data_IF_554512362676
#
_entry.id   IF_554512362676
#
_cell.length_a   1.000
_cell.length_b   1.000
_cell.length_c   1.000
_cell.angle_alpha   90.00
_cell.angle_beta   90.00
_cell.angle_gamma   90.00
#
_symmetry.space_group_name_H-M   'P 1'
#
loop_
_entity.id
_entity.type
_entity.pdbx_description
1 polymer ?
#
# COMPACT_ATOMS: atom_id res chain seq x y z
N UNK A 1 3.97 16.26 19.60
CA UNK A 1 4.55 14.67 19.23
C UNK A 1 3.70 13.48 18.73
N UNK A 2 2.57 13.71 17.79
CA UNK A 2 1.95 12.68 17.74
C UNK A 2 1.08 12.83 15.70
N UNK A 3 2.18 13.05 15.31
CA UNK A 3 1.86 12.93 13.63
C UNK A 3 1.82 12.05 12.99
N UNK A 4 2.73 10.58 13.05
CA UNK A 4 2.37 9.67 12.40
C UNK A 4 1.40 8.64 12.64
N UNK A 5 0.56 8.72 13.60
CA UNK A 5 -1.03 8.24 14.09
C UNK A 5 -1.70 8.75 12.98
N UNK A 6 -1.95 9.92 12.00
CA UNK A 6 -2.52 10.45 11.16
C UNK A 6 -2.81 9.37 9.81
N UNK A 7 -3.01 8.57 9.29
CA UNK A 7 -3.28 8.24 7.93
C UNK A 7 -3.75 9.73 7.15
N UNK A 8 -2.75 9.63 5.88
CA UNK A 8 -2.69 10.58 4.85
C UNK A 8 -3.46 10.05 3.62
N UNK A 9 -4.32 10.46 3.09
CA UNK A 9 -5.28 9.93 1.93
C UNK A 9 -4.22 10.28 0.61
N UNK A 10 -3.55 9.23 -0.28
CA UNK A 10 -3.22 9.41 -1.34
C UNK A 10 -3.74 8.38 -2.53
N UNK A 11 -3.97 9.75 -3.46
CA UNK A 11 -4.81 9.05 -4.55
C UNK A 11 -4.02 8.86 -6.18
N UNK A 12 -3.86 7.25 -5.85
CA UNK A 12 -3.13 6.56 -6.54
C UNK A 12 -4.05 6.39 -8.44
N UNK A 13 -3.31 6.65 -9.10
CA UNK A 13 -3.72 6.32 -10.60
C UNK A 13 -2.63 4.94 -10.84
N UNK A 14 -3.64 3.72 -11.30
CA UNK A 14 -3.17 2.77 -12.08
C UNK A 14 -4.13 1.95 -12.83
N UNK A 15 -3.45 1.65 -14.10
CA UNK A 15 -4.09 0.89 -15.14
C UNK A 15 -5.07 -0.08 -14.77
N UNK A 16 -6.39 -0.11 -14.76
CA UNK A 16 -7.46 -0.74 -14.73
C UNK A 16 -6.91 -2.48 -14.38
N UNK A 17 -5.72 -3.04 -15.65
CA UNK A 17 -5.37 -4.40 -15.14
C UNK A 17 -4.39 -4.83 -14.10
N UNK A 18 -3.86 -3.68 -13.60
CA UNK A 18 -3.11 -3.73 -12.49
C UNK A 18 -3.71 -3.70 -11.26
N UNK A 19 -5.20 -2.52 -10.94
CA UNK A 19 -6.20 -2.59 -10.05
C UNK A 19 -6.52 -4.17 -9.80
N UNK A 20 -7.64 -4.94 -10.90
CA UNK A 20 -7.89 -6.15 -10.87
C UNK A 20 -7.16 -7.01 -10.19
N UNK A 21 -5.91 -6.74 -10.55
CA UNK A 21 -4.97 -8.27 -10.40
C UNK A 21 -4.42 -7.55 -8.90
N UNK A 22 -4.23 -6.22 -8.28
CA UNK A 22 -4.14 -5.87 -6.84
C UNK A 22 -5.14 -6.27 -6.31
N UNK A 23 -6.65 -5.83 -6.51
CA UNK A 23 -7.91 -6.33 -5.47
C UNK A 23 -8.07 -7.69 -5.62
N UNK A 24 -7.78 -8.60 -6.83
CA UNK A 24 -7.78 -10.19 -6.20
C UNK A 24 -6.60 -10.34 -5.35
N UNK A 25 -5.00 -10.05 -5.50
CA UNK A 25 -4.33 -10.33 -4.43
C UNK A 25 -4.49 -9.65 -2.99
N UNK A 26 -5.53 -8.72 -2.96
CA UNK A 26 -5.83 -8.18 -1.54
C UNK A 26 -6.30 -9.27 -0.87
N UNK A 27 -7.91 -9.69 -1.79
CA UNK A 27 -8.47 -10.56 -1.34
C UNK A 27 -8.11 -12.11 -0.91
N UNK A 28 -7.15 -12.43 -1.66
CA UNK A 28 -6.70 -13.39 -1.12
C UNK A 28 -5.24 -13.66 0.16
N UNK A 29 -4.96 -11.92 0.36
CA UNK A 29 -4.26 -11.98 1.76
C UNK A 29 -5.18 -11.63 2.69
N UNK A 30 -6.63 -11.41 2.69
CA UNK A 30 -7.74 -11.50 3.41
C UNK A 30 -7.39 -9.46 3.76
N UNK A 31 -7.06 -8.92 3.14
CA UNK A 31 -6.94 -7.33 3.59
C UNK A 31 -7.63 -6.41 2.51
N UNK A 32 -7.47 -5.34 2.72
CA UNK A 32 -7.99 -4.11 1.62
C UNK A 32 -7.30 -3.49 1.06
N UNK A 33 -7.41 -3.74 -0.71
CA UNK A 33 -6.31 -3.31 -1.16
C UNK A 33 -5.20 -1.97 -0.61
N UNK A 34 -5.83 -0.99 -0.01
CA UNK A 34 -4.98 0.07 0.58
C UNK A 34 -3.53 -0.68 1.18
N UNK A 35 -4.25 -1.08 2.46
CA UNK A 35 -3.34 -2.35 3.60
C UNK A 35 -2.37 -3.16 2.54
N UNK A 36 -2.54 -3.79 1.44
CA UNK A 36 -1.96 -4.33 0.96
C UNK A 36 -0.79 -3.42 0.43
N UNK A 37 -0.92 -2.50 0.03
CA UNK A 37 -0.64 -1.66 -0.93
C UNK A 37 0.40 -0.89 0.31
N UNK A 38 0.39 -0.23 1.10
CA UNK A 38 0.95 0.54 2.67
C UNK A 38 1.84 -0.93 2.34
N UNK A 39 1.50 -1.98 3.18
CA UNK A 39 2.60 -2.92 2.76
C UNK A 39 3.73 -3.37 2.09
N UNK A 40 3.47 -3.37 1.36
CA UNK A 40 4.30 -3.61 0.23
C UNK A 40 4.93 -1.86 0.38
N UNK A 41 4.93 -0.88 -0.16
CA UNK A 41 5.27 0.51 -0.27
C UNK A 41 6.21 0.01 0.78
N UNK A 42 6.26 -0.30 1.97
CA UNK A 42 6.65 0.25 3.40
C UNK A 42 8.02 -1.15 3.67
N UNK A 43 7.79 -2.29 2.66
CA UNK A 43 8.49 -3.20 2.47
C UNK A 43 9.63 -2.65 1.50
N UNK A 44 9.33 -2.45 0.18
CA UNK A 44 10.02 -1.61 -0.38
C UNK A 44 10.79 -0.81 0.24
N UNK A 45 10.30 0.29 0.58
CA UNK A 45 11.22 1.30 0.94
C UNK A 45 12.04 1.26 2.36
N UNK A 46 11.58 0.55 3.13
CA UNK A 46 12.58 -0.10 3.79
C UNK A 46 13.75 -0.90 3.70
N UNK A 47 13.10 -1.94 2.53
CA UNK A 47 14.80 -2.71 1.67
C UNK A 47 15.54 -1.33 0.45
N UNK A 48 15.19 -0.63 0.26
CA UNK A 48 15.76 0.88 -0.18
C UNK A 48 16.73 1.52 0.86
N UNK A 49 16.41 1.74 2.26
CA UNK A 49 16.51 2.47 2.80
C UNK A 49 15.79 4.26 2.94
N UNK A 50 15.04 4.44 2.15
CA UNK A 50 14.39 5.52 2.48
C UNK A 50 12.91 5.52 3.88
N UNK A 51 13.03 3.99 3.78
CA UNK A 51 11.94 4.35 5.79
C UNK A 51 13.04 3.62 6.73
N UNK A 52 12.95 3.75 7.66
CA UNK A 52 13.88 3.04 9.03
C UNK A 52 12.77 2.28 9.67
#
# INVERSE_FOLDING_TARGET
>A
MDEEKRTTQTIIRTKPSLKAAAEKAAREDGRSLSSLIEKLLTDYLRSKGYLK
#
